data_IF_476987375225
#
_entry.id   IF_476987375225
#
_cell.length_a   1.000
_cell.length_b   1.000
_cell.length_c   1.000
_cell.angle_alpha   90.00
_cell.angle_beta   90.00
_cell.angle_gamma   90.00
#
_symmetry.space_group_name_H-M   'P 1'
#
loop_
_entity.id
_entity.type
_entity.pdbx_description
1 polymer ?
#
# COMPACT_ATOMS: atom_id res chain seq x y z
N UNK A 1 -35.92 10.37 68.34
CA UNK A 1 -35.99 11.78 67.70
C UNK A 1 -34.80 12.35 68.52
N UNK A 2 -33.49 12.63 68.18
CA UNK A 2 -33.24 12.63 66.65
C UNK A 2 -31.62 12.23 66.02
N UNK A 3 -31.86 11.44 64.91
CA UNK A 3 -30.45 10.65 64.35
C UNK A 3 -29.89 12.42 63.25
N UNK A 4 -28.98 12.95 63.36
CA UNK A 4 -28.09 13.91 62.49
C UNK A 4 -27.32 13.42 62.22
N UNK A 5 -27.17 12.29 60.87
CA UNK A 5 -26.36 12.89 59.97
C UNK A 5 -25.07 13.50 59.76
N UNK A 6 -24.23 11.85 59.33
CA UNK A 6 -23.01 12.24 58.96
C UNK A 6 -22.84 12.75 57.93
N UNK A 7 -23.07 13.55 57.12
CA UNK A 7 -22.76 14.16 55.52
C UNK A 7 -21.89 15.57 55.41
N UNK A 8 -21.11 15.91 55.55
CA UNK A 8 -19.98 16.45 55.71
C UNK A 8 -18.61 16.34 55.11
N UNK A 9 -18.02 15.20 54.88
CA UNK A 9 -16.95 14.53 54.22
C UNK A 9 -16.50 14.25 53.06
N UNK A 10 -17.84 15.40 52.20
CA UNK A 10 -18.07 15.16 50.32
C UNK A 10 -17.41 16.57 49.88
N UNK A 11 -17.37 17.58 50.42
CA UNK A 11 -16.69 18.80 49.80
C UNK A 11 -15.19 19.30 49.82
N UNK A 12 -14.32 18.20 48.66
CA UNK A 12 -12.61 18.62 48.96
C UNK A 12 -12.12 18.05 47.68
N UNK A 13 -13.20 17.87 46.32
CA UNK A 13 -12.19 17.60 45.53
C UNK A 13 -13.23 18.42 44.03
N UNK A 14 -13.00 20.22 44.74
CA UNK A 14 -13.53 21.08 43.69
C UNK A 14 -12.25 21.00 42.47
N UNK A 15 -12.19 20.02 41.91
CA UNK A 15 -11.92 19.90 40.54
C UNK A 15 -11.72 21.11 39.57
N UNK A 16 -11.02 22.12 40.25
CA UNK A 16 -11.18 23.55 39.15
C UNK A 16 -10.25 23.39 37.98
N UNK A 17 -10.78 23.10 37.12
CA UNK A 17 -10.67 22.92 35.51
C UNK A 17 -10.81 24.64 35.28
N UNK A 18 -9.23 25.20 35.23
CA UNK A 18 -8.46 26.23 35.12
C UNK A 18 -8.32 26.21 33.71
N UNK A 19 -9.85 26.39 33.04
CA UNK A 19 -9.88 26.76 31.29
C UNK A 19 -8.56 27.63 30.87
N UNK A 20 -7.63 27.07 30.68
CA UNK A 20 -6.54 27.90 29.85
C UNK A 20 -7.28 28.51 28.60
N UNK A 21 -8.10 29.97 28.78
CA UNK A 21 -8.33 30.33 27.27
C UNK A 21 -7.32 30.22 26.53
N UNK A 22 -6.33 30.62 26.27
CA UNK A 22 -4.98 30.46 25.12
C UNK A 22 -4.94 29.64 24.72
N UNK A 23 -5.45 28.96 23.17
CA UNK A 23 -4.56 27.92 22.10
C UNK A 23 -3.22 28.76 22.22
N UNK A 24 -2.47 27.73 22.68
CA UNK A 24 -0.77 28.36 22.27
C UNK A 24 -0.43 27.69 21.22
N UNK A 25 -0.42 28.21 20.45
CA UNK A 25 -0.12 28.00 18.47
C UNK A 25 1.23 26.75 18.64
N UNK A 26 1.83 27.25 19.87
CA UNK A 26 3.12 25.95 19.71
C UNK A 26 2.42 24.57 20.12
N UNK A 27 1.63 24.63 21.27
CA UNK A 27 0.74 23.23 21.17
C UNK A 27 0.18 22.78 19.83
N UNK A 28 -0.77 23.21 19.29
CA UNK A 28 -1.37 22.44 18.59
C UNK A 28 -0.64 22.39 17.11
N UNK A 29 0.73 23.14 16.73
CA UNK A 29 1.90 23.16 15.68
C UNK A 29 2.10 21.32 16.14
N UNK A 30 2.83 21.76 17.32
CA UNK A 30 3.15 20.34 17.70
C UNK A 30 2.59 19.52 17.95
N UNK A 31 1.07 19.31 18.01
CA UNK A 31 0.53 17.97 18.07
C UNK A 31 -0.54 17.45 16.45
N UNK A 32 0.15 18.71 15.36
CA UNK A 32 -0.18 17.89 14.46
C UNK A 32 1.06 17.77 13.92
N UNK A 33 2.14 18.38 13.95
CA UNK A 33 3.49 17.94 13.07
C UNK A 33 3.55 16.40 13.36
N UNK A 34 3.97 15.98 14.74
CA UNK A 34 4.48 14.67 14.92
C UNK A 34 3.45 13.69 14.67
N UNK A 35 2.65 13.78 14.85
CA UNK A 35 1.50 12.51 14.07
C UNK A 35 1.74 12.37 12.65
N UNK A 36 1.72 13.57 12.11
CA UNK A 36 1.56 13.60 10.61
C UNK A 36 3.25 13.15 9.83
N UNK A 37 3.94 13.70 10.63
CA UNK A 37 5.56 12.82 10.40
C UNK A 37 5.74 11.46 10.62
N UNK A 38 5.15 10.78 11.80
CA UNK A 38 4.48 9.31 11.96
C UNK A 38 4.20 8.51 10.79
N UNK A 39 2.43 9.50 10.89
CA UNK A 39 2.00 8.87 9.56
C UNK A 39 2.97 8.82 8.21
N UNK A 40 3.93 9.50 7.81
CA UNK A 40 4.59 9.28 6.57
C UNK A 40 5.46 8.83 6.73
N UNK A 41 6.14 8.62 7.97
CA UNK A 41 7.53 7.84 8.22
C UNK A 41 6.74 6.20 7.99
N UNK A 42 5.59 5.82 8.59
CA UNK A 42 5.52 4.58 8.49
C UNK A 42 4.72 4.33 7.22
N UNK A 43 3.84 5.16 6.60
CA UNK A 43 3.07 4.78 5.39
C UNK A 43 4.88 4.75 3.99
N UNK A 44 5.55 5.17 4.64
CA UNK A 44 6.51 4.91 3.79
C UNK A 44 7.55 3.95 4.00
N UNK A 45 7.49 3.44 5.18
CA UNK A 45 8.38 2.17 5.23
C UNK A 45 7.26 1.34 4.63
N UNK A 46 5.72 1.19 4.54
CA UNK A 46 5.27 0.12 4.15
C UNK A 46 5.05 0.18 2.52
N UNK A 47 5.17 1.43 1.58
CA UNK A 47 5.02 1.30 0.61
C UNK A 47 5.95 1.22 0.11
N UNK A 48 7.78 2.03 0.53
CA UNK A 48 8.93 2.05 -0.51
C UNK A 48 9.29 0.21 -1.09
N UNK A 49 9.89 0.78 -2.15
CA UNK A 49 10.88 -0.62 -2.77
C UNK A 49 11.90 -0.79 -1.27
N UNK A 50 11.87 -0.48 -0.41
CA UNK A 50 12.51 -0.52 0.77
C UNK A 50 12.17 -1.87 1.50
N UNK A 51 10.70 -1.94 1.05
CA UNK A 51 10.19 -3.13 1.53
C UNK A 51 10.09 -4.27 0.89
N UNK A 52 10.30 -4.07 -0.10
CA UNK A 52 10.44 -5.00 -1.96
C UNK A 52 11.90 -5.41 -1.09
N UNK A 53 12.87 -4.75 -1.47
CA UNK A 53 14.30 -5.40 -1.10
C UNK A 53 14.37 -6.24 0.15
N UNK A 54 14.26 -5.15 1.02
CA UNK A 54 14.99 -5.46 2.53
C UNK A 54 13.66 -4.73 3.48
N UNK A 55 12.72 -6.18 3.77
CA UNK A 55 11.86 -6.51 4.44
C UNK A 55 11.77 -6.24 5.72
N UNK A 56 12.80 -6.36 6.09
CA UNK A 56 13.42 -6.29 7.70
C UNK A 56 14.26 -5.56 8.26
N UNK A 57 14.60 -4.76 7.48
CA UNK A 57 15.30 -3.26 7.53
C UNK A 57 13.65 -2.28 7.42
N UNK A 58 12.78 -2.19 6.75
CA UNK A 58 11.68 -1.71 6.54
C UNK A 58 10.97 -2.00 8.06
N UNK A 59 10.93 -3.10 8.78
CA UNK A 59 9.97 -3.07 9.58
C UNK A 59 10.73 -2.66 10.85
N UNK A 60 12.19 -2.74 11.52
CA UNK A 60 12.91 -2.24 12.35
C UNK A 60 12.82 -0.86 12.02
N UNK A 61 12.76 0.01 11.05
CA UNK A 61 12.91 1.48 11.20
C UNK A 61 11.50 1.87 11.59
N UNK A 62 10.36 0.98 10.79
CA UNK A 62 8.73 1.25 11.52
C UNK A 62 8.71 0.83 13.10
N UNK A 63 9.25 0.15 13.94
CA UNK A 63 9.36 -0.13 14.71
C UNK A 63 10.36 0.81 15.75
N UNK A 64 11.33 1.25 15.20
CA UNK A 64 11.94 2.56 15.73
C UNK A 64 11.30 3.91 16.06
N UNK A 65 10.26 3.85 14.24
CA UNK A 65 9.51 5.31 15.35
C UNK A 65 8.49 5.27 15.92
N UNK A 66 7.94 3.82 15.94
CA UNK A 66 6.70 3.77 16.84
C UNK A 66 7.45 3.84 18.15
N UNK A 67 8.30 3.05 18.52
CA UNK A 67 9.24 3.24 19.63
C UNK A 67 9.65 4.67 20.24
N UNK A 68 10.04 5.43 19.65
CA UNK A 68 10.40 6.99 19.27
C UNK A 68 8.77 7.82 19.75
N UNK A 69 8.01 7.70 18.65
CA UNK A 69 6.00 8.25 19.33
C UNK A 69 5.76 7.39 20.52
N UNK A 70 6.34 6.21 20.88
CA UNK A 70 5.56 5.65 21.96
C UNK A 70 6.25 6.39 23.10
N UNK A 71 8.09 7.16 23.37
CA UNK A 71 8.94 7.61 24.27
C UNK A 71 8.23 8.73 24.39
N UNK A 72 7.50 9.44 23.38
CA UNK A 72 7.46 10.98 23.15
C UNK A 72 6.10 10.86 24.28
N UNK A 73 5.25 10.13 23.44
CA UNK A 73 3.73 10.38 24.30
C UNK A 73 4.37 10.14 25.96
N UNK A 74 4.44 9.07 26.72
CA UNK A 74 4.99 8.77 27.87
C UNK A 74 6.23 9.82 27.78
N UNK A 75 6.41 10.66 28.15
CA UNK A 75 7.44 12.17 28.37
C UNK A 75 6.54 12.94 28.71
N UNK A 76 5.86 13.34 27.56
CA UNK A 76 4.81 14.47 27.62
C UNK A 76 3.84 13.67 28.79
N UNK A 77 3.33 12.55 28.85
CA UNK A 77 2.23 12.78 29.82
C UNK A 77 3.20 12.70 31.73
N UNK A 78 4.25 12.13 31.76
CA UNK A 78 4.83 12.21 32.38
C UNK A 78 4.91 13.93 32.86
N UNK A 79 5.58 14.48 32.40
CA UNK A 79 6.27 16.04 32.10
C UNK A 79 4.60 16.95 32.73
N UNK A 80 3.58 16.33 31.93
CA UNK A 80 2.20 17.30 32.50
C UNK A 80 1.64 16.39 33.82
N UNK A 81 2.22 15.58 34.46
CA UNK A 81 1.85 14.72 35.68
C UNK A 81 2.65 15.43 36.69
N UNK A 82 4.01 15.70 36.30
CA UNK A 82 4.88 16.42 37.49
C UNK A 82 4.72 18.32 37.40
N UNK A 83 4.07 18.32 36.72
CA UNK A 83 3.87 20.13 36.28
C UNK A 83 2.68 19.96 36.89
N UNK A 84 1.76 19.52 37.39
CA UNK A 84 -0.02 19.41 37.59
C UNK A 84 -0.49 20.33 36.73
N UNK A 85 -0.59 19.92 35.48
CA UNK A 85 -1.39 20.97 34.61
C UNK A 85 -2.38 19.95 33.95
N UNK A 86 -3.31 20.10 32.98
CA UNK A 86 -4.36 19.95 32.70
C UNK A 86 -3.99 18.56 31.70
N UNK A 87 -4.63 17.18 31.62
CA UNK A 87 -4.26 15.93 31.22
C UNK A 87 -4.74 15.74 29.27
N UNK A 88 -5.37 17.03 28.86
CA UNK A 88 -6.43 17.37 28.09
C UNK A 88 -5.61 16.98 26.53
N UNK A 89 -4.38 17.59 27.31
CA UNK A 89 -3.21 17.85 25.91
C UNK A 89 -2.70 16.81 25.09
N UNK A 90 -1.82 16.08 26.56
CA UNK A 90 -1.67 15.06 26.22
C UNK A 90 -1.90 13.38 25.94
N UNK A 91 -3.26 13.42 26.06
CA UNK A 91 -4.49 12.17 25.61
C UNK A 91 -4.74 12.82 24.81
N UNK A 92 -5.03 13.94 23.74
CA UNK A 92 -5.19 14.45 22.52
C UNK A 92 -4.03 13.98 21.53
N UNK A 93 -3.14 14.46 22.18
CA UNK A 93 -1.44 14.12 21.26
C UNK A 93 -1.52 12.70 21.41
N UNK A 94 -1.47 12.02 22.12
CA UNK A 94 -1.66 10.32 22.04
C UNK A 94 -3.12 9.59 21.12
N UNK A 95 -4.02 9.93 21.35
CA UNK A 95 -4.86 9.40 20.38
C UNK A 95 -4.83 10.19 19.01
N UNK A 96 -4.55 11.38 18.35
CA UNK A 96 -3.94 11.91 17.46
C UNK A 96 -2.73 10.70 16.57
N UNK A 97 -1.83 10.38 17.92
CA UNK A 97 -0.60 9.06 17.06
C UNK A 97 -1.07 7.92 16.56
N UNK A 98 -1.72 7.88 17.78
CA UNK A 98 -2.61 6.28 17.94
C UNK A 98 -3.22 6.16 16.08
N UNK A 99 -4.19 7.65 16.15
CA UNK A 99 -4.96 7.43 15.00
C UNK A 99 -4.02 7.09 13.62
N UNK A 100 -2.87 8.38 13.66
CA UNK A 100 -1.91 8.31 12.97
C UNK A 100 -1.73 7.00 12.41
N UNK A 101 -0.92 6.46 13.14
CA UNK A 101 -0.19 5.19 13.44
C UNK A 101 -1.18 3.96 12.59
N UNK A 102 -2.47 3.93 12.95
CA UNK A 102 -3.11 2.66 12.83
C UNK A 102 -3.95 3.07 10.99
N UNK A 103 -3.80 4.21 11.08
CA UNK A 103 -4.42 4.78 9.41
C UNK A 103 -3.46 4.92 8.55
N UNK A 104 -1.96 4.81 8.58
CA UNK A 104 -0.83 4.83 8.20
C UNK A 104 -0.73 2.85 7.79
N UNK A 105 -0.75 2.02 9.08
CA UNK A 105 -0.90 1.08 8.52
C UNK A 105 -1.94 0.31 7.83
N UNK A 106 -3.35 0.70 7.99
CA UNK A 106 -3.73 0.12 6.93
C UNK A 106 -4.11 0.53 5.55
N UNK A 107 -4.27 2.00 5.52
CA UNK A 107 -3.41 2.53 3.91
C UNK A 107 -2.34 1.95 3.47
N UNK A 108 -1.26 1.76 4.19
CA UNK A 108 0.19 1.35 3.88
C UNK A 108 0.06 -0.23 3.57
N UNK A 109 -0.35 -0.63 3.60
CA UNK A 109 -1.03 -2.10 3.94
C UNK A 109 -2.03 -2.22 2.62
N UNK A 110 -3.14 -1.81 2.36
CA UNK A 110 -3.37 -2.05 0.91
C UNK A 110 -3.15 -1.65 0.24
N UNK A 111 -2.08 -0.20 0.21
CA UNK A 111 -1.72 0.29 -0.64
C UNK A 111 -0.32 -0.55 -1.63
N UNK A 112 -0.09 -1.58 -0.52
CA UNK A 112 1.35 -2.82 -0.75
C UNK A 112 0.91 -3.66 -1.73
N UNK A 113 -0.40 -4.02 -1.08
CA UNK A 113 -0.78 -5.31 -2.15
C UNK A 113 -1.96 -5.06 -3.23
N UNK A 114 -2.47 -3.84 -3.18
CA UNK A 114 -3.17 -3.05 -4.42
C UNK A 114 -2.49 -2.85 -5.66
N UNK A 115 -1.58 -2.04 -5.10
CA UNK A 115 -0.85 -1.59 -6.40
C UNK A 115 1.02 -1.73 -6.25
N UNK A 116 1.43 -1.34 -4.79
CA UNK A 116 3.59 -1.12 -5.15
C UNK A 116 3.84 -2.77 -5.27
N UNK A 117 2.91 -3.89 -4.77
CA UNK A 117 3.57 -5.58 -5.03
C UNK A 117 3.64 -5.60 -6.60
N UNK A 118 2.56 -5.87 -6.89
CA UNK A 118 2.09 -6.16 -8.18
C UNK A 118 3.40 -5.19 -9.16
N UNK A 119 3.48 -4.22 -8.91
CA UNK A 119 4.13 -3.20 -10.00
C UNK A 119 6.14 -3.54 -9.69
N UNK A 120 6.33 -3.64 -8.53
CA UNK A 120 7.69 -4.17 -8.18
C UNK A 120 7.89 -5.86 -8.98
N UNK A 121 6.84 -6.50 -8.37
CA UNK A 121 7.22 -7.96 -9.25
C UNK A 121 6.64 -7.82 -10.90
N UNK A 122 6.15 -6.71 -11.64
CA UNK A 122 6.21 -6.76 -13.05
C UNK A 122 7.81 -6.10 -13.05
N UNK A 123 8.25 -5.48 -13.04
CA UNK A 123 9.31 -4.75 -12.85
C UNK A 123 10.51 -5.51 -13.04
N UNK A 124 10.50 -6.71 -11.86
CA UNK A 124 11.63 -7.29 -10.92
C UNK A 124 11.99 -8.52 -12.53
N UNK A 125 10.74 -9.03 -13.41
CA UNK A 125 10.67 -9.64 -14.39
C UNK A 125 11.85 -9.59 -15.56
N UNK A 126 12.55 -10.67 -15.95
CA UNK A 126 13.32 -10.56 -17.26
C UNK A 126 12.94 -9.71 -18.34
N UNK A 127 13.62 -8.97 -18.88
CA UNK A 127 13.45 -8.59 -20.17
C UNK A 127 14.52 -9.25 -21.80
N UNK A 128 13.79 -9.83 -22.33
CA UNK A 128 14.43 -10.89 -23.10
C UNK A 128 14.15 -10.07 -24.38
N UNK A 129 15.39 -9.87 -25.79
CA UNK A 129 15.67 -9.29 -26.92
C UNK A 129 15.64 -10.54 -27.64
N UNK A 130 15.24 -10.74 -28.83
CA UNK A 130 15.46 -11.01 -30.11
C UNK A 130 15.59 -12.56 -29.98
N UNK A 131 13.99 -12.38 -29.22
CA UNK A 131 13.88 -13.87 -28.97
C UNK A 131 13.05 -15.11 -30.34
N UNK A 132 13.25 -15.75 -30.92
CA UNK A 132 12.62 -16.68 -31.62
C UNK A 132 11.57 -17.49 -31.08
N UNK A 133 10.57 -17.13 -32.16
CA UNK A 133 8.96 -18.22 -31.74
C UNK A 133 9.34 -19.60 -31.34
N UNK A 134 10.34 -20.13 -32.62
CA UNK A 134 10.67 -21.40 -32.57
C UNK A 134 11.07 -21.93 -31.09
N UNK A 135 12.09 -21.46 -30.32
CA UNK A 135 12.64 -21.57 -29.14
C UNK A 135 11.31 -22.18 -28.22
N UNK A 136 12.10 -22.80 -27.32
CA UNK A 136 11.51 -22.90 -25.82
C UNK A 136 10.60 -22.12 -24.95
N UNK A 137 9.42 -22.14 -25.41
CA UNK A 137 8.96 -20.76 -24.00
C UNK A 137 9.10 -21.38 -22.72
N UNK A 138 9.73 -22.91 -22.20
CA UNK A 138 10.26 -22.94 -20.80
C UNK A 138 11.22 -21.84 -20.22
N UNK A 139 12.29 -21.51 -21.29
CA UNK A 139 13.41 -20.71 -21.18
C UNK A 139 13.14 -19.30 -20.95
N UNK A 140 11.70 -18.64 -21.44
CA UNK A 140 11.32 -17.13 -20.85
C UNK A 140 10.04 -17.14 -20.06
N UNK A 141 10.34 -18.49 -18.68
CA UNK A 141 9.34 -18.66 -17.53
C UNK A 141 8.87 -17.20 -16.83
N UNK A 142 10.29 -16.30 -16.26
CA UNK A 142 10.25 -15.56 -16.07
C UNK A 142 10.41 -14.01 -16.53
N UNK A 143 9.98 -14.12 -17.77
CA UNK A 143 10.09 -13.18 -18.89
C UNK A 143 8.67 -11.74 -18.65
N UNK A 144 8.95 -10.84 -18.30
CA UNK A 144 7.83 -9.56 -18.00
C UNK A 144 7.88 -8.95 -19.55
N UNK A 145 8.94 -8.70 -20.59
CA UNK A 145 8.85 -8.64 -21.35
C UNK A 145 9.60 -8.91 -22.68
N UNK A 146 8.86 -9.29 -23.63
CA UNK A 146 9.51 -9.86 -24.75
C UNK A 146 9.85 -9.38 -26.11
N UNK A 147 10.39 -8.95 -26.64
CA UNK A 147 10.86 -8.74 -27.58
C UNK A 147 11.40 -9.59 -28.55
N UNK A 148 10.10 -9.86 -29.63
CA UNK A 148 10.77 -10.75 -30.76
C UNK A 148 11.07 -10.32 -31.98
N UNK A 149 11.89 -11.46 -32.52
CA UNK A 149 12.58 -11.09 -33.92
C UNK A 149 12.22 -10.90 -34.98
N UNK A 150 12.93 -10.33 -35.81
CA UNK A 150 12.02 -9.07 -37.06
C UNK A 150 11.71 -9.84 -37.57
N UNK A 151 10.00 -9.31 -38.20
CA UNK A 151 9.44 -10.57 -38.64
C UNK A 151 8.02 -11.56 -38.49
N UNK A 152 8.26 -11.54 -36.97
CA UNK A 152 7.78 -11.98 -35.81
C UNK A 152 5.93 -11.02 -36.09
N UNK A 153 5.05 -11.88 -35.90
CA UNK A 153 3.67 -11.29 -35.93
C UNK A 153 2.61 -12.02 -35.58
N UNK A 154 1.30 -11.54 -34.60
CA UNK A 154 0.63 -12.72 -34.56
C UNK A 154 -1.00 -12.81 -35.31
N UNK A 155 -0.62 -14.11 -35.57
CA UNK A 155 -1.61 -14.73 -36.53
C UNK A 155 -2.99 -14.75 -36.21
N UNK A 156 -3.65 -14.02 -37.09
CA UNK A 156 -4.93 -13.86 -36.41
C UNK A 156 -6.29 -14.65 -37.00
N UNK A 157 -5.84 -15.44 -38.45
CA UNK A 157 -6.40 -16.23 -38.72
C UNK A 157 -6.51 -17.39 -38.29
N UNK A 158 -5.62 -17.65 -37.02
CA UNK A 158 -5.63 -18.99 -36.34
C UNK A 158 -6.14 -18.69 -35.19
N UNK A 159 -6.58 -17.37 -34.96
CA UNK A 159 -6.83 -17.10 -33.38
C UNK A 159 -8.39 -17.77 -32.42
N UNK A 160 -8.39 -18.22 -31.49
CA UNK A 160 -9.99 -18.60 -30.78
C UNK A 160 -9.76 -17.88 -29.57
N UNK A 161 -11.68 -18.00 -29.38
CA UNK A 161 -12.06 -16.96 -28.35
C UNK A 161 -13.04 -17.98 -27.68
N UNK A 162 -13.00 -17.78 -26.30
CA UNK A 162 -14.18 -18.16 -25.66
C UNK A 162 -14.93 -17.43 -24.54
N UNK A 163 -16.35 -17.62 -24.32
CA UNK A 163 -17.05 -15.98 -23.79
C UNK A 163 -17.44 -16.66 -22.39
N UNK A 164 -16.93 -16.36 -21.24
CA UNK A 164 -17.52 -16.39 -20.06
C UNK A 164 -18.08 -15.14 -19.91
N UNK A 165 -18.72 -14.94 -19.51
CA UNK A 165 -18.94 -13.12 -18.94
C UNK A 165 -18.42 -11.92 -19.42
N UNK A 166 -17.18 -12.64 -19.81
CA UNK A 166 -16.20 -11.67 -21.26
C UNK A 166 -15.29 -12.41 -22.20
N UNK A 167 -15.20 -11.87 -23.13
CA UNK A 167 -14.30 -12.84 -23.64
C UNK A 167 -12.87 -12.80 -24.31
N UNK A 168 -12.41 -14.34 -23.57
CA UNK A 168 -11.53 -15.08 -23.64
C UNK A 168 -10.69 -14.82 -24.98
N UNK A 169 -9.71 -14.29 -25.34
CA UNK A 169 -9.45 -14.34 -26.72
C UNK A 169 -7.77 -15.18 -26.88
N UNK A 170 -7.26 -15.85 -27.51
CA UNK A 170 -5.80 -16.37 -27.97
C UNK A 170 -5.59 -16.36 -29.55
N UNK A 171 -4.43 -15.88 -29.55
CA UNK A 171 -3.79 -15.87 -30.95
C UNK A 171 -2.14 -16.12 -31.05
N UNK A 172 -1.61 -17.38 -31.90
CA UNK A 172 -0.65 -17.58 -31.65
C UNK A 172 0.38 -16.72 -32.29
N UNK A 173 1.58 -16.39 -31.96
CA UNK A 173 2.59 -15.63 -32.56
C UNK A 173 3.63 -16.54 -33.32
N UNK A 174 4.11 -16.36 -34.74
CA UNK A 174 4.29 -16.58 -35.79
C UNK A 174 5.55 -15.96 -36.72
N UNK A 175 6.48 -16.73 -36.79
CA UNK A 175 7.50 -16.34 -37.77
C UNK A 175 7.66 -16.94 -39.39
N UNK A 176 7.01 -16.53 -40.54
CA UNK A 176 6.73 -16.68 -41.69
C UNK A 176 5.64 -17.63 -41.54
N UNK A 177 5.22 -18.72 -42.61
CA UNK A 177 4.35 -19.06 -42.86
C UNK A 177 4.72 -20.88 -42.97
N UNK A 178 4.52 -21.28 -41.42
CA UNK A 178 4.36 -22.82 -41.64
C UNK A 178 3.84 -23.05 -40.28
N UNK A 179 3.37 -24.63 -40.31
CA UNK A 179 2.94 -25.22 -39.28
C UNK A 179 4.05 -25.84 -37.91
N UNK A 180 4.94 -24.69 -37.83
CA UNK A 180 5.59 -25.40 -36.55
C UNK A 180 5.67 -25.30 -35.30
N UNK A 181 6.03 -26.15 -34.29
CA UNK A 181 5.01 -26.00 -32.25
C UNK A 181 5.19 -24.28 -32.28
N UNK A 182 4.68 -23.78 -32.31
CA UNK A 182 4.35 -22.38 -31.45
C UNK A 182 4.35 -22.68 -29.78
N UNK A 183 5.13 -22.12 -29.57
CA UNK A 183 5.47 -21.70 -27.96
C UNK A 183 5.30 -20.87 -27.55
N UNK A 184 4.92 -19.79 -27.92
CA UNK A 184 4.30 -18.37 -28.03
C UNK A 184 2.73 -17.94 -28.72
N UNK A 185 2.11 -17.50 -27.45
CA UNK A 185 0.84 -16.89 -27.88
C UNK A 185 -0.09 -15.41 -27.01
N UNK A 186 -0.41 -14.51 -28.28
CA UNK A 186 -0.63 -13.46 -27.54
C UNK A 186 -2.28 -13.81 -26.79
N UNK A 187 -2.72 -13.80 -25.65
CA UNK A 187 -3.55 -13.33 -25.06
C UNK A 187 -4.34 -12.38 -23.80
N UNK A 188 -5.34 -12.22 -24.21
CA UNK A 188 -6.30 -11.21 -23.20
C UNK A 188 -7.78 -10.82 -23.61
N UNK A 189 -7.95 -10.39 -22.32
CA UNK A 189 -9.79 -10.05 -21.92
C UNK A 189 -10.16 -8.95 -23.06
N UNK A 190 -11.46 -9.23 -23.93
CA UNK A 190 -12.12 -8.44 -24.74
C UNK A 190 -11.50 -7.90 -25.77
N UNK A 191 -10.51 -8.58 -26.37
CA UNK A 191 -9.75 -7.78 -27.30
C UNK A 191 -10.04 -8.63 -28.85
N UNK A 192 -11.05 -9.12 -28.74
CA UNK A 192 -11.34 -9.84 -30.33
C UNK A 192 -12.71 -10.15 -29.96
N UNK A 193 -13.51 -10.21 -30.92
CA UNK A 193 -15.32 -10.57 -31.39
C UNK A 193 -15.16 -12.39 -31.37
N UNK A 194 -15.73 -12.65 -30.63
CA UNK A 194 -16.25 -14.08 -30.62
C UNK A 194 -17.49 -14.59 -32.02
N UNK A 195 -17.59 -14.84 -33.11
CA UNK A 195 -16.28 -15.39 -33.72
C UNK A 195 -15.22 -14.57 -33.97
N UNK A 196 -13.89 -14.67 -33.68
CA UNK A 196 -12.68 -14.08 -34.55
C UNK A 196 -12.83 -13.34 -35.46
N UNK A 197 -13.11 -12.08 -35.68
CA UNK A 197 -13.00 -11.58 -36.84
C UNK A 197 -11.94 -9.45 -36.86
N UNK A 198 -11.83 -9.90 -35.61
CA UNK A 198 -10.69 -8.62 -35.21
C UNK A 198 -9.77 -8.95 -34.05
N UNK A 199 -8.94 -8.74 -34.05
CA UNK A 199 -7.64 -8.75 -32.84
C UNK A 199 -6.96 -6.86 -32.49
N UNK A 200 -7.59 -7.04 -31.15
CA UNK A 200 -7.01 -5.57 -30.90
C UNK A 200 -6.10 -5.47 -29.69
N UNK A 201 -6.20 -6.77 -29.45
CA UNK A 201 -4.79 -6.08 -28.24
C UNK A 201 -3.98 -5.54 -28.00
N UNK A 202 -3.62 -4.77 -27.17
CA UNK A 202 -2.65 -3.54 -27.37
C UNK A 202 -2.75 -2.55 -28.25
N UNK A 203 -3.37 -2.24 -29.27
CA UNK A 203 -3.67 -1.38 -30.09
C UNK A 203 -4.77 -0.68 -30.00
N UNK A 204 -5.38 -0.29 -28.53
CA UNK A 204 -5.92 0.56 -28.12
C UNK A 204 -5.01 1.99 -27.80
N UNK A 205 -4.44 2.74 -28.71
CA UNK A 205 -4.26 3.80 -28.60
C UNK A 205 -5.71 5.23 -29.37
#
# INVERSE_FOLDING_TARGET
RRIATSLDYFHGVSFVHRYDNGMNLKRAVRNFLFPTALFVTVLGCLIFRLRYQAGSLAAGLKLLAELCGGALCVAMFVHTCRARSSLLWPVFFTLCMIVSDLGAAVIGEWTWKALAEPEFDFEALATYMEVDVHSSGKRYSDAGRVYFVAGTRVEKDAASCFVNERTYCIAPIVRGAGNSSQNFFSSGIDCCDCPVTTWRCGAWE
#
